data_IF_395757205822
#
_entry.id   IF_395757205822
#
_cell.length_a   1.000
_cell.length_b   1.000
_cell.length_c   1.000
_cell.angle_alpha   90.00
_cell.angle_beta   90.00
_cell.angle_gamma   90.00
#
_symmetry.space_group_name_H-M   'P 1'
#
loop_
_entity.id
_entity.type
_entity.pdbx_description
1 polymer ?
#
# COMPACT_ATOMS: atom_id res chain seq x y z
N UNK A 1 3.41 -15.00 -4.73
CA UNK A 1 3.95 -13.62 -5.33
C UNK A 1 2.97 -13.06 -6.20
N UNK A 2 2.62 -14.17 -7.44
CA UNK A 2 1.55 -13.44 -8.87
C UNK A 2 0.60 -13.37 -8.29
N UNK A 3 -0.15 -13.80 -7.08
CA UNK A 3 -1.49 -13.27 -6.58
C UNK A 3 -1.68 -12.09 -5.85
N UNK A 4 0.12 -11.58 -5.54
CA UNK A 4 -0.18 -10.80 -4.38
C UNK A 4 0.01 -9.31 -5.04
N UNK A 5 -0.70 -8.19 -4.43
CA UNK A 5 -0.57 -6.85 -4.95
C UNK A 5 0.12 -5.73 -3.58
N UNK A 6 0.87 -5.22 -3.67
CA UNK A 6 1.54 -4.30 -2.63
C UNK A 6 1.11 -2.50 -3.11
N UNK A 7 0.42 -2.14 -1.88
CA UNK A 7 0.49 -0.66 -1.95
C UNK A 7 1.71 0.46 -1.48
N UNK A 8 1.77 1.46 -2.52
CA UNK A 8 3.15 2.54 -2.11
C UNK A 8 2.56 3.96 -2.35
N UNK A 9 2.87 5.06 -1.36
CA UNK A 9 2.30 6.23 -2.19
C UNK A 9 2.39 7.27 -0.66
N UNK A 10 2.21 8.42 -1.57
CA UNK A 10 2.90 9.40 -0.09
C UNK A 10 1.25 8.95 0.73
N UNK A 11 1.84 10.17 2.31
CA UNK A 11 0.71 10.62 2.84
C UNK A 11 -0.05 11.74 3.19
N UNK A 12 0.20 12.51 2.10
CA UNK A 12 -0.79 13.84 1.76
C UNK A 12 -1.11 12.81 0.65
N UNK A 13 -2.52 13.13 0.01
CA UNK A 13 -3.41 13.04 -1.18
C UNK A 13 -3.79 14.22 -1.52
N UNK A 14 -3.58 14.28 -2.94
CA UNK A 14 -4.02 15.31 -3.93
C UNK A 14 -4.93 15.37 -4.62
N UNK A 15 -5.87 16.57 -4.86
CA UNK A 15 -7.33 16.46 -5.01
C UNK A 15 -7.37 15.40 -6.24
N UNK A 16 -6.49 14.84 -7.09
CA UNK A 16 -6.11 14.06 -7.66
C UNK A 16 -6.82 12.23 -7.91
N UNK A 17 -6.13 12.52 -6.51
CA UNK A 17 -6.26 11.12 -6.45
C UNK A 17 -8.05 10.60 -6.08
N UNK A 18 -8.17 9.71 -6.97
CA UNK A 18 -9.92 9.46 -7.08
C UNK A 18 -10.14 7.73 -6.25
N UNK A 19 -10.72 8.07 -5.17
CA UNK A 19 -11.19 6.70 -4.63
C UNK A 19 -12.03 5.47 -5.62
N UNK A 20 -12.91 6.13 -6.51
CA UNK A 20 -13.44 5.11 -7.06
C UNK A 20 -12.77 4.55 -7.92
N UNK A 21 -11.78 5.16 -8.78
CA UNK A 21 -10.90 4.49 -9.79
C UNK A 21 -9.89 3.69 -8.81
N UNK A 22 -9.09 3.74 -7.51
CA UNK A 22 -8.65 3.52 -7.08
C UNK A 22 -9.24 1.93 -6.71
N UNK A 23 -10.62 2.23 -6.08
CA UNK A 23 -11.79 0.75 -5.92
C UNK A 23 -11.49 0.04 -7.52
N UNK A 24 -11.94 0.44 -8.74
CA UNK A 24 -11.99 -0.65 -9.54
C UNK A 24 -10.60 -1.28 -10.12
N UNK A 25 -9.72 -0.26 -9.81
CA UNK A 25 -8.47 -1.00 -10.06
C UNK A 25 -7.82 -2.51 -9.20
N UNK A 26 -8.69 -2.02 -7.92
CA UNK A 26 -8.01 -3.43 -6.75
C UNK A 26 -9.04 -4.53 -7.54
N UNK A 27 -10.44 -4.03 -8.01
CA UNK A 27 -11.08 -5.00 -8.40
C UNK A 27 -10.89 -5.87 -9.63
N UNK A 28 -10.08 -4.94 -11.10
CA UNK A 28 -9.69 -5.47 -12.31
C UNK A 28 -8.64 -6.53 -11.51
N UNK A 29 -7.65 -6.04 -10.89
CA UNK A 29 -6.64 -7.09 -10.68
C UNK A 29 -7.24 -8.63 -9.68
N UNK A 30 -7.98 -8.44 -9.13
CA UNK A 30 -8.80 -9.40 -8.16
C UNK A 30 -9.02 -10.12 -9.30
N UNK A 31 -10.24 -9.74 -10.12
CA UNK A 31 -10.83 -10.51 -11.25
C UNK A 31 -10.21 -10.74 -12.46
N UNK A 32 -9.34 -9.92 -12.84
CA UNK A 32 -8.61 -10.22 -13.97
C UNK A 32 -7.78 -10.83 -14.01
N UNK A 33 -6.81 -10.74 -13.12
CA UNK A 33 -5.56 -11.12 -12.61
C UNK A 33 -5.01 -11.75 -11.69
N UNK A 34 -5.98 -12.48 -10.97
CA UNK A 34 -6.42 -13.33 -10.24
C UNK A 34 -5.47 -13.18 -9.01
N UNK A 35 -5.68 -11.58 -8.66
CA UNK A 35 -4.91 -11.31 -7.58
C UNK A 35 -6.07 -11.07 -5.69
N UNK A 36 -5.27 -12.07 -5.29
CA UNK A 36 -6.53 -12.42 -4.04
C UNK A 36 -5.83 -12.03 -2.87
N UNK A 37 -4.56 -11.47 -2.46
CA UNK A 37 -4.63 -10.97 -1.23
C UNK A 37 -3.47 -9.07 -1.56
N UNK A 38 -3.70 -8.62 -1.24
CA UNK A 38 -3.05 -6.97 -1.02
C UNK A 38 -2.84 -7.05 -0.03
N UNK A 39 -1.25 -6.33 0.04
CA UNK A 39 -0.40 -6.03 1.09
C UNK A 39 -0.31 -5.05 1.40
N UNK A 40 -0.41 -3.60 2.51
CA UNK A 40 -0.81 -2.12 2.85
C UNK A 40 -0.22 -2.51 4.03
N UNK A 41 0.75 -1.08 4.05
CA UNK A 41 1.85 -0.28 5.09
C UNK A 41 1.42 -0.27 6.06
N UNK A 42 -0.05 0.18 6.28
CA UNK A 42 -0.46 0.73 7.39
C UNK A 42 -0.23 2.19 7.36
N UNK A 43 0.66 3.05 6.75
CA UNK A 43 0.55 4.62 6.79
C UNK A 43 -0.63 5.58 6.75
N UNK A 44 -0.42 6.41 7.56
CA UNK A 44 -1.43 7.30 7.16
C UNK A 44 -1.59 8.01 5.62
N UNK A 45 -2.56 7.93 4.82
CA UNK A 45 -3.07 8.75 3.50
C UNK A 45 -2.88 7.36 2.54
N UNK A 46 -2.07 7.32 1.74
CA UNK A 46 -2.57 6.33 0.89
C UNK A 46 -3.06 5.04 1.40
N UNK A 47 -1.91 4.77 2.21
CA UNK A 47 -2.61 3.08 3.06
C UNK A 47 -3.38 2.69 3.61
N UNK A 48 -3.71 3.72 4.50
CA UNK A 48 -5.26 3.53 5.01
C UNK A 48 -6.22 3.80 3.92
N UNK A 49 -6.47 4.42 2.84
CA UNK A 49 -7.48 4.62 1.94
C UNK A 49 -6.87 3.39 1.08
N UNK A 50 -6.18 2.53 0.60
CA UNK A 50 -5.97 1.51 0.18
C UNK A 50 -6.65 0.07 0.42
N UNK A 51 -5.88 0.16 2.08
CA UNK A 51 -6.50 -0.93 3.18
C UNK A 51 -8.23 -0.68 2.99
N UNK A 52 -8.93 0.54 3.42
CA UNK A 52 -10.21 0.43 3.57
C UNK A 52 -11.13 -0.11 2.00
N UNK A 53 -10.22 0.28 0.91
CA UNK A 53 -11.06 0.06 -0.35
C UNK A 53 -10.90 -1.75 -0.33
N UNK A 54 -9.94 -2.50 0.12
CA UNK A 54 -9.93 -3.45 -0.05
C UNK A 54 -10.65 -4.50 0.93
N UNK A 55 -11.05 -4.08 1.99
CA UNK A 55 -11.78 -4.35 2.63
C UNK A 55 -13.58 -4.22 2.88
N UNK A 56 -13.46 -3.00 1.83
CA UNK A 56 -15.03 -3.01 0.68
C UNK A 56 -15.03 -4.10 0.00
N UNK A 57 -13.94 -4.47 -0.82
CA UNK A 57 -14.06 -5.52 -1.73
C UNK A 57 -14.23 -6.79 -1.53
N UNK A 58 -13.59 -7.51 -0.23
CA UNK A 58 -13.92 -8.37 0.49
C UNK A 58 -15.46 -8.75 0.98
N UNK A 59 -16.28 -7.39 0.64
CA UNK A 59 -17.53 -7.61 1.67
C UNK A 59 -18.27 -8.66 0.08
N UNK A 60 -17.39 -8.07 -1.40
CA UNK A 60 -18.45 -8.81 -2.34
C UNK A 60 -17.62 -9.93 -2.83
N UNK A 61 -15.75 -10.24 -2.71
CA UNK A 61 -15.52 -11.29 -2.92
C UNK A 61 -14.96 -11.99 -1.49
N UNK A 62 -14.98 -12.57 -0.80
CA UNK A 62 -14.80 -13.20 0.86
C UNK A 62 -13.34 -14.01 0.44
N UNK A 63 -13.32 -13.87 -0.61
CA UNK A 63 -11.81 -15.19 -0.74
C UNK A 63 -10.73 -13.79 -0.74
N UNK A 64 -11.05 -12.68 -0.81
CA UNK A 64 -9.50 -11.79 -1.08
C UNK A 64 -9.42 -11.41 0.50
N UNK A 65 -8.03 -11.20 0.20
CA UNK A 65 -7.10 -11.00 1.71
C UNK A 65 -6.67 -9.68 2.09
N UNK A 66 -6.35 -9.01 3.35
CA UNK A 66 -5.85 -8.00 3.62
C UNK A 66 -4.66 -7.85 4.66
N UNK A 67 -3.29 -8.13 3.95
CA UNK A 67 -2.39 -8.25 4.96
C UNK A 67 -2.09 -7.12 5.51
N UNK A 68 -1.28 -6.53 6.49
CA UNK A 68 -0.85 -5.69 7.13
C UNK A 68 0.94 -5.72 7.14
N UNK A 69 1.63 -5.14 6.49
CA UNK A 69 2.72 -4.92 6.98
C UNK A 69 3.54 -3.79 7.69
N UNK A 70 3.17 -4.14 9.25
CA UNK A 70 3.41 -2.37 9.89
C UNK A 70 5.08 -2.66 10.17
N UNK A 71 5.55 -1.58 10.08
CA UNK A 71 7.07 -1.54 10.17
C UNK A 71 7.52 -1.60 11.80
N UNK A 72 6.62 -0.81 12.68
CA UNK A 72 6.58 -1.46 14.35
C UNK A 72 5.27 -0.99 14.46
N UNK A 73 5.41 -1.28 15.87
CA UNK A 73 3.60 -1.35 16.73
C UNK A 73 3.45 0.12 16.91
N UNK A 74 4.34 0.92 17.46
CA UNK A 74 4.09 2.51 17.34
C UNK A 74 4.22 3.78 16.32
N UNK A 75 4.42 2.96 15.22
CA UNK A 75 4.25 3.57 13.68
C UNK A 75 3.09 4.61 14.31
N UNK A 76 2.18 4.89 14.84
CA UNK A 76 1.02 5.66 14.66
C UNK A 76 1.36 6.81 16.26
N UNK A 77 1.95 6.90 16.92
CA UNK A 77 2.61 7.35 18.14
C UNK A 77 2.01 8.72 18.25
N UNK A 78 2.57 9.36 17.30
CA UNK A 78 2.24 10.93 16.84
C UNK A 78 1.16 11.20 16.08
N UNK A 79 0.16 10.02 15.74
CA UNK A 79 -0.91 10.68 14.83
C UNK A 79 -2.34 10.97 15.52
N UNK A 80 -3.05 11.69 14.67
CA UNK A 80 -4.17 12.45 15.32
C UNK A 80 -5.29 11.32 15.84
N UNK A 81 -6.24 11.44 16.27
CA UNK A 81 -7.51 10.19 16.91
C UNK A 81 -7.97 9.48 15.72
N UNK A 82 -8.58 10.15 14.78
CA UNK A 82 -8.97 9.87 13.68
C UNK A 82 -7.91 8.68 12.51
N UNK A 83 -7.03 9.30 12.75
CA UNK A 83 -6.20 8.30 11.60
C UNK A 83 -5.61 7.07 12.43
N UNK A 84 -5.23 7.45 13.80
CA UNK A 84 -5.21 6.09 15.13
C UNK A 84 -6.45 4.96 14.63
N UNK A 85 -7.84 5.40 14.69
CA UNK A 85 -8.83 4.70 14.69
C UNK A 85 -9.07 3.97 13.61
N UNK A 86 -8.79 4.54 12.16
CA UNK A 86 -8.71 4.14 10.91
C UNK A 86 -7.90 2.94 10.96
N UNK A 87 -6.21 2.97 11.26
CA UNK A 87 -5.24 2.14 11.44
C UNK A 87 -6.13 0.73 11.98
N UNK A 88 -6.54 1.42 13.34
CA UNK A 88 -7.09 0.50 14.39
C UNK A 88 -7.64 -0.74 13.62
N UNK A 89 -8.63 0.17 12.92
CA UNK A 89 -9.97 -0.63 12.00
C UNK A 89 -9.40 -1.40 11.30
N UNK A 90 -8.22 -1.30 10.53
CA UNK A 90 -7.80 -2.16 9.64
C UNK A 90 -7.03 -3.07 10.55
N UNK A 91 -5.98 -3.24 11.56
CA UNK A 91 -5.72 -4.62 12.00
C UNK A 91 -6.90 -5.03 12.72
N UNK A 92 -8.13 -4.77 13.04
CA UNK A 92 -8.79 -5.64 13.85
C UNK A 92 -9.32 -6.49 12.63
N UNK A 93 -8.99 -6.03 11.33
CA UNK A 93 -10.07 -7.07 10.25
C UNK A 93 -9.16 -7.39 9.14
N UNK A 94 -7.51 -7.10 9.07
CA UNK A 94 -7.17 -8.05 8.77
C UNK A 94 -6.40 -9.69 8.94
N UNK A 95 -6.44 -10.01 7.36
CA UNK A 95 -6.36 -11.61 7.72
C UNK A 95 -4.55 -12.28 8.08
N UNK A 96 -3.55 -11.29 7.97
CA UNK A 96 -2.37 -11.09 8.24
C UNK A 96 -1.72 -10.05 9.04
N UNK A 97 -0.93 -10.39 9.87
CA UNK A 97 -0.09 -9.19 10.41
C UNK A 97 0.94 -9.66 10.26
N UNK A 98 2.19 -8.82 9.71
CA UNK A 98 3.23 -8.83 9.75
C UNK A 98 4.33 -7.65 10.92
N UNK A 99 4.51 -7.23 12.05
CA UNK A 99 5.06 -6.23 12.98
C UNK A 99 6.33 -6.57 13.27
N UNK A 100 7.58 -7.26 12.80
CA UNK A 100 9.27 -7.13 13.39
C UNK A 100 9.19 -6.68 14.67
N UNK A 101 9.06 -5.47 15.11
CA UNK A 101 9.44 -4.81 16.62
C UNK A 101 7.97 -4.02 16.75
N UNK A 102 8.56 -3.33 18.30
CA UNK A 102 7.86 -2.88 19.00
C UNK A 102 7.98 -0.76 18.47
N UNK A 103 9.03 -0.80 18.54
CA UNK A 103 9.92 0.94 18.63
C UNK A 103 10.23 0.94 17.29
N UNK A 104 9.75 2.75 16.74
CA UNK A 104 10.59 2.59 15.70
C UNK A 104 12.17 2.69 15.74
N UNK A 105 12.90 2.63 14.79
CA UNK A 105 14.51 3.22 14.27
C UNK A 105 14.11 3.43 13.11
N UNK A 106 15.69 4.39 12.13
CA UNK A 106 15.66 4.54 11.58
C UNK A 106 15.61 3.81 9.67
N UNK A 107 15.64 1.97 10.12
CA UNK A 107 15.12 1.42 9.25
C UNK A 107 14.06 0.79 8.77
N UNK A 108 13.31 1.03 9.59
CA UNK A 108 11.91 0.08 9.94
C UNK A 108 10.99 0.23 8.40
N UNK A 109 11.06 1.38 7.96
CA UNK A 109 9.89 1.65 7.27
C UNK A 109 10.70 1.20 5.70
N UNK A 110 11.67 1.62 5.68
CA UNK A 110 12.50 0.87 4.44
C UNK A 110 12.31 -0.43 4.37
N UNK A 111 12.83 -1.28 5.37
CA UNK A 111 13.15 -2.76 5.52
C UNK A 111 11.16 -2.94 5.63
N UNK A 112 10.41 -2.68 6.39
CA UNK A 112 8.91 -3.10 5.69
C UNK A 112 8.49 -2.59 4.15
N UNK A 113 8.86 -1.55 3.62
CA UNK A 113 8.44 -1.35 2.02
C UNK A 113 9.37 -2.37 1.36
N UNK A 114 10.81 -2.43 1.29
CA UNK A 114 10.86 -3.88 0.62
C UNK A 114 10.61 -5.19 0.69
N UNK A 115 9.95 -5.83 1.78
CA UNK A 115 9.88 -6.51 2.40
C UNK A 115 8.21 -7.02 1.68
N UNK A 116 7.27 -5.36 1.45
CA UNK A 116 6.50 -5.70 0.50
C UNK A 116 6.56 -6.37 -1.37
N UNK A 117 7.46 -5.54 -1.53
CA UNK A 117 7.78 -5.48 -2.95
C UNK A 117 7.82 -7.18 -2.93
N UNK A 118 9.17 -7.36 -1.84
CA UNK A 118 9.47 -8.36 -2.25
C UNK A 118 8.40 -10.20 -2.32
N UNK A 119 7.40 -9.67 -1.84
CA UNK A 119 6.61 -10.74 -1.05
C UNK A 119 5.45 -10.27 -2.56
N UNK A 120 5.55 -9.39 -3.56
CA UNK A 120 3.59 -8.85 -4.24
C UNK A 120 4.63 -9.29 -6.05
N UNK A 121 3.77 -9.52 -6.71
CA UNK A 121 4.14 -9.04 -8.23
C UNK A 121 3.95 -7.66 -8.61
N UNK A 122 2.33 -7.61 -8.35
CA UNK A 122 1.87 -6.02 -8.31
C UNK A 122 2.17 -5.38 -7.74
N UNK A 123 1.88 -3.96 -7.72
CA UNK A 123 1.97 -3.00 -7.34
C UNK A 123 1.07 -1.60 -7.40
N UNK A 124 0.22 -0.98 -6.30
CA UNK A 124 -0.40 0.02 -6.73
C UNK A 124 0.37 1.38 -6.23
N UNK A 125 0.95 2.42 -7.00
CA UNK A 125 0.98 3.29 -5.77
C UNK A 125 0.34 4.85 -6.37
N UNK A 126 0.54 5.64 -5.64
CA UNK A 126 0.31 7.34 -5.65
C UNK A 126 1.34 7.69 -5.93
N UNK A 127 2.22 8.15 -6.68
CA UNK A 127 3.73 8.61 -6.61
C UNK A 127 3.48 10.09 -7.78
N UNK A 128 3.81 11.15 -6.95
CA UNK A 128 3.72 12.30 -8.03
C UNK A 128 5.03 13.04 -8.27
N UNK A 129 6.02 12.12 -8.61
CA UNK A 129 6.98 12.84 -9.12
C UNK A 129 8.06 13.26 -7.94
N UNK A 130 7.56 13.29 -6.79
CA UNK A 130 9.02 13.28 -5.81
C UNK A 130 9.78 12.91 -5.74
N UNK A 131 10.92 12.90 -6.25
CA UNK A 131 11.48 11.94 -5.98
C UNK A 131 12.74 11.58 -4.91
N UNK A 132 12.79 12.46 -3.88
CA UNK A 132 13.29 12.02 -2.41
C UNK A 132 12.10 12.07 -1.73
N UNK A 133 11.67 10.72 -1.66
CA UNK A 133 10.56 10.50 -0.88
C UNK A 133 10.72 8.65 -0.28
N UNK A 134 9.89 8.40 0.77
CA UNK A 134 9.93 6.78 0.88
C UNK A 134 8.89 6.20 -0.30
N UNK A 135 8.63 6.67 -1.10
CA UNK A 135 7.22 6.35 -2.26
C UNK A 135 8.37 6.07 -3.51
N UNK A 136 9.52 7.10 -3.77
CA UNK A 136 10.13 6.67 -4.42
C UNK A 136 11.01 5.77 -4.47
N UNK A 137 11.48 5.82 -3.29
CA UNK A 137 12.49 4.69 -2.78
C UNK A 137 12.01 3.10 -2.99
N UNK A 138 10.95 3.09 -2.18
CA UNK A 138 10.40 1.93 -2.54
C UNK A 138 10.08 1.23 -4.27
N UNK A 139 9.73 2.51 -5.45
CA UNK A 139 9.21 2.20 -6.49
C UNK A 139 10.44 1.91 -7.52
N UNK A 140 11.75 2.72 -6.67
CA UNK A 140 13.17 2.08 -7.65
C UNK A 140 13.60 0.36 -7.60
N UNK A 141 13.51 0.38 -6.30
CA UNK A 141 13.45 -0.82 -5.29
C UNK A 141 12.46 -2.11 -6.21
N UNK A 142 11.18 -1.61 -6.26
CA UNK A 142 9.96 -2.36 -7.21
C UNK A 142 10.53 -2.30 -8.71
N UNK A 143 10.66 -1.56 -9.27
CA UNK A 143 11.52 -1.51 -10.70
C UNK A 143 12.38 -2.53 -10.93
N UNK A 144 13.54 -2.26 -10.21
CA UNK A 144 14.74 -3.65 -10.10
C UNK A 144 14.48 -4.57 -10.06
N UNK A 145 12.94 -4.83 -8.89
CA UNK A 145 12.75 -5.90 -9.04
C UNK A 145 11.64 -6.73 -10.04
N UNK A 146 11.08 -5.98 -11.12
CA UNK A 146 10.85 -6.14 -12.57
C UNK A 146 9.39 -6.42 -11.93
N UNK A 147 8.73 -5.79 -10.58
CA UNK A 147 7.38 -5.80 -10.66
C UNK A 147 6.27 -4.48 -11.28
N UNK A 148 5.31 -5.28 -11.63
CA UNK A 148 4.51 -4.14 -12.60
C UNK A 148 3.62 -3.50 -11.85
N UNK A 149 3.63 -1.79 -11.98
CA UNK A 149 3.46 -0.92 -10.92
C UNK A 149 1.93 -0.58 -11.80
N UNK A 150 0.87 -0.35 -10.93
CA UNK A 150 -0.09 1.09 -11.39
C UNK A 150 0.12 2.03 -10.75
N UNK A 151 0.33 3.72 -11.65
CA UNK A 151 -0.03 4.60 -10.58
C UNK A 151 -1.11 5.78 -10.63
N UNK A 152 -1.65 6.27 -9.68
CA UNK A 152 -2.97 6.61 -9.71
C UNK A 152 -2.72 7.96 -9.42
N UNK A 153 -1.76 8.21 -9.08
CA UNK A 153 -1.27 9.93 -9.27
C UNK A 153 -1.64 10.49 -10.80
N UNK A 154 -1.80 12.01 -11.06
CA UNK A 154 -2.11 12.75 -12.36
C UNK A 154 -0.81 12.19 -12.71
N UNK A 155 0.23 12.63 -12.74
CA UNK A 155 1.54 11.90 -13.13
C UNK A 155 1.12 10.52 -13.87
N UNK A 156 0.77 9.77 -13.41
CA UNK A 156 0.12 8.13 -14.11
C UNK A 156 1.97 7.81 -14.35
N UNK A 157 1.81 6.66 -14.91
CA UNK A 157 2.93 5.43 -15.04
C UNK A 157 4.45 6.10 -15.35
N UNK A 158 4.00 7.55 -16.09
CA UNK A 158 5.47 8.33 -16.70
C UNK A 158 6.38 8.97 -15.30
N UNK A 159 6.22 8.86 -14.36
CA UNK A 159 6.76 10.01 -12.77
C UNK A 159 7.43 8.35 -13.12
N UNK A 160 7.07 7.34 -12.61
CA UNK A 160 7.71 5.80 -12.53
C UNK A 160 8.79 5.76 -13.28
N UNK A 161 8.45 5.59 -14.62
CA UNK A 161 9.29 5.50 -15.44
C UNK A 161 10.39 6.37 -15.63
N UNK A 162 10.60 7.74 -14.98
CA UNK A 162 11.78 8.31 -14.83
C UNK A 162 12.33 8.27 -13.64
N UNK A 163 12.18 7.28 -12.99
CA UNK A 163 13.15 6.83 -11.33
C UNK A 163 14.54 5.90 -11.95
#
# INVERSE_FOLDING_TARGET
MEKKCFFTGHRGLGADFDRQKAYELIKILNEKCGVDTFVCGGAVGFDIEMGELVLKLKEEHSSVKLWLFLPCLNQDAKWNYTDKARRQALIDRADYIDCPQVYYDSTVMKTRNYKMVDTCFYGISYFNGKRVSGTAQTLRYAKRQGRKIFNLAKEGNDAINGL
#
